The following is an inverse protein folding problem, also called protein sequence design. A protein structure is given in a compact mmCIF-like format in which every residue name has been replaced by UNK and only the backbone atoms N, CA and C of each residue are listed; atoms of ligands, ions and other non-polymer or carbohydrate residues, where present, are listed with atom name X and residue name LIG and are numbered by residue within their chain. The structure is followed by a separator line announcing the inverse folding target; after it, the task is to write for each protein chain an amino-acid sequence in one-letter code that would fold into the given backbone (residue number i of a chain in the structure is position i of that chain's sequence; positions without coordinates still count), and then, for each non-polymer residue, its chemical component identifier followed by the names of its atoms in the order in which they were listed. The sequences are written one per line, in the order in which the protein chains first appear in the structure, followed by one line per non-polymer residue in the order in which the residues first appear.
data_IF_264875104120
#
_entry.id   IF_264875104120
#
_cell.length_a   1.000
_cell.length_b   1.000
_cell.length_c   1.000
_cell.angle_alpha   90.00
_cell.angle_beta   90.00
_cell.angle_gamma   90.00
#
_symmetry.space_group_name_H-M   'P 1'
#
loop_
_entity.id
_entity.type
_entity.pdbx_description
1 polymer ?
#
# COMPACT_ATOMS: atom_id res chain seq x y z
N UNK A 1 -21.77 40.34 -39.98
CA UNK A 1 -21.56 39.97 -38.63
C UNK A 1 -21.54 38.46 -37.79
N UNK A 2 -20.74 37.71 -37.98
CA UNK A 2 -20.45 36.26 -38.23
C UNK A 2 -20.65 35.95 -36.97
N UNK A 3 -21.67 35.24 -36.53
CA UNK A 3 -21.99 34.81 -35.36
C UNK A 3 -21.19 33.30 -35.34
N UNK A 4 -20.20 32.93 -34.71
CA UNK A 4 -19.70 31.46 -34.77
C UNK A 4 -20.52 30.87 -34.06
N UNK A 5 -21.42 30.03 -33.64
CA UNK A 5 -22.38 29.16 -33.33
C UNK A 5 -21.49 27.99 -32.57
N UNK A 6 -20.29 28.16 -31.95
CA UNK A 6 -19.36 27.10 -31.54
C UNK A 6 -19.45 26.70 -30.00
N UNK A 7 -20.51 26.19 -29.36
CA UNK A 7 -21.00 26.28 -27.91
C UNK A 7 -21.62 24.88 -27.14
N UNK A 8 -21.40 23.59 -27.60
CA UNK A 8 -22.13 22.10 -27.21
C UNK A 8 -19.91 21.36 -27.39
N UNK A 9 -19.46 21.42 -28.13
CA UNK A 9 -18.82 20.24 -28.88
C UNK A 9 -17.42 20.67 -27.89
N UNK A 10 -16.95 21.81 -28.09
CA UNK A 10 -16.02 22.69 -27.35
C UNK A 10 -16.04 22.94 -25.60
N UNK A 11 -16.99 22.90 -25.38
CA UNK A 11 -17.57 22.75 -24.07
C UNK A 11 -17.08 21.43 -23.39
N UNK A 12 -17.64 20.66 -24.16
CA UNK A 12 -17.65 18.59 -23.58
C UNK A 12 -16.03 18.78 -23.93
N UNK A 13 -15.23 18.92 -24.77
CA UNK A 13 -13.38 18.90 -24.81
C UNK A 13 -13.06 19.78 -23.64
N UNK A 14 -12.92 20.71 -23.37
CA UNK A 14 -12.80 21.88 -22.48
C UNK A 14 -13.45 20.63 -21.13
N UNK A 15 -14.38 20.39 -20.74
CA UNK A 15 -14.51 19.83 -19.51
C UNK A 15 -13.75 18.23 -19.31
N UNK A 16 -13.56 17.88 -20.57
CA UNK A 16 -13.08 16.35 -20.48
C UNK A 16 -11.53 16.76 -20.13
N UNK A 17 -11.41 17.78 -20.29
CA UNK A 17 -9.43 18.12 -20.44
C UNK A 17 -9.23 18.55 -18.92
N UNK A 18 -10.60 19.47 -18.36
CA UNK A 18 -9.99 20.14 -16.94
C UNK A 18 -10.42 18.74 -16.08
N UNK A 19 -11.50 18.10 -16.44
CA UNK A 19 -11.56 16.58 -15.32
C UNK A 19 -10.09 15.58 -15.30
N UNK A 20 -9.70 15.72 -16.70
CA UNK A 20 -8.01 14.71 -16.75
C UNK A 20 -6.92 15.52 -16.01
N UNK A 21 -6.94 16.87 -16.40
CA UNK A 21 -6.21 17.77 -15.52
C UNK A 21 -6.58 18.05 -14.35
N UNK A 22 -7.44 17.69 -13.65
CA UNK A 22 -8.55 17.81 -12.25
C UNK A 22 -7.60 16.32 -11.50
N UNK A 23 -7.42 15.10 -12.31
CA UNK A 23 -7.44 14.19 -11.79
C UNK A 23 -6.15 13.97 -11.65
N UNK A 24 -5.08 14.19 -12.22
CA UNK A 24 -3.81 14.91 -12.81
C UNK A 24 -3.16 15.09 -11.42
N UNK A 25 -3.36 16.32 -11.46
CA UNK A 25 -3.06 17.83 -10.21
C UNK A 25 -3.69 17.03 -8.88
N UNK A 26 -4.65 16.56 -8.53
CA UNK A 26 -4.79 15.73 -7.12
C UNK A 26 -3.94 14.90 -6.79
N UNK A 27 -2.76 14.24 -7.43
CA UNK A 27 -1.83 13.29 -6.73
C UNK A 27 -2.42 12.69 -6.15
N UNK A 28 -1.43 11.06 -6.53
CA UNK A 28 -1.85 10.04 -5.51
C UNK A 28 -1.12 10.13 -3.99
N UNK A 29 -1.68 10.63 -3.18
CA UNK A 29 -1.65 10.43 -1.96
C UNK A 29 -1.89 8.95 -0.84
N UNK A 30 -0.40 8.46 -1.26
CA UNK A 30 -0.47 6.96 -0.68
C UNK A 30 -0.66 6.63 0.71
N UNK A 31 -1.46 6.41 1.36
CA UNK A 31 -1.05 5.94 2.33
C UNK A 31 0.36 5.53 3.34
N UNK A 32 0.82 5.73 4.84
CA UNK A 32 1.61 5.72 4.80
C UNK A 32 1.97 4.04 5.36
N UNK A 33 3.39 3.74 5.62
CA UNK A 33 3.77 2.25 5.35
C UNK A 33 3.09 2.31 7.04
N UNK A 34 2.57 0.96 7.31
CA UNK A 34 2.13 0.56 9.23
C UNK A 34 3.36 0.41 9.84
N UNK A 35 3.18 1.06 10.72
CA UNK A 35 4.54 1.03 11.74
C UNK A 35 4.90 -0.62 12.44
N UNK A 36 3.67 -1.35 12.47
CA UNK A 36 3.54 -2.52 12.38
C UNK A 36 4.33 -3.30 11.27
N UNK A 37 4.52 -3.16 10.30
CA UNK A 37 5.30 -2.89 9.50
C UNK A 37 6.85 -3.12 9.29
N UNK A 38 7.39 -2.13 9.91
CA UNK A 38 8.13 -1.79 10.38
C UNK A 38 9.31 -2.40 11.15
N UNK A 39 8.61 -3.18 12.05
CA UNK A 39 9.06 -3.99 13.13
C UNK A 39 9.36 -5.50 12.82
N UNK A 40 10.93 -5.70 13.34
CA UNK A 40 11.09 -7.11 13.44
C UNK A 40 10.73 -7.54 14.47
N UNK A 41 10.56 -9.33 14.14
CA UNK A 41 10.56 -10.18 15.04
C UNK A 41 11.70 -10.74 16.07
N UNK A 42 11.64 -10.54 17.29
CA UNK A 42 12.84 -10.72 17.72
C UNK A 42 13.45 -12.60 17.86
N UNK A 43 14.21 -12.72 18.04
CA UNK A 43 14.60 -14.24 18.18
C UNK A 43 14.38 -15.00 19.45
N UNK A 44 14.08 -15.65 19.63
CA UNK A 44 13.55 -16.53 21.27
C UNK A 44 15.49 -16.50 21.95
N UNK A 45 15.03 -15.51 23.09
CA UNK A 45 16.01 -15.98 23.92
C UNK A 45 17.01 -17.23 24.56
N UNK A 46 17.67 -17.73 24.55
CA UNK A 46 18.56 -18.37 24.69
C UNK A 46 19.80 -18.40 25.90
N UNK A 47 18.95 -18.99 27.12
CA UNK A 47 19.91 -18.75 28.39
C UNK A 47 20.89 -20.52 28.79
N UNK A 48 21.71 -19.93 29.37
CA UNK A 48 22.39 -21.13 29.85
C UNK A 48 21.66 -22.40 30.51
N UNK A 49 22.06 -23.66 30.13
CA UNK A 49 20.77 -24.45 30.64
C UNK A 49 19.50 -24.68 29.98
N UNK A 50 19.26 -23.98 29.17
CA UNK A 50 17.83 -24.11 28.65
C UNK A 50 17.72 -25.35 27.28
N UNK A 51 16.23 -26.08 27.80
CA UNK A 51 16.55 -27.43 26.82
C UNK A 51 16.22 -26.43 25.40
N UNK A 52 17.33 -27.25 23.87
CA UNK A 52 17.17 -27.38 23.13
C UNK A 52 15.87 -26.87 21.90
N UNK A 53 15.12 -27.88 22.42
CA UNK A 53 13.95 -28.07 21.67
C UNK A 53 12.87 -26.90 22.09
N UNK A 54 12.69 -26.77 23.18
CA UNK A 54 12.03 -25.48 24.11
C UNK A 54 12.36 -24.57 23.47
N UNK A 55 13.96 -24.14 23.11
CA UNK A 55 14.05 -22.92 21.93
C UNK A 55 13.85 -22.81 20.87
N UNK A 56 13.96 -24.22 20.32
CA UNK A 56 13.28 -24.17 18.92
C UNK A 56 12.01 -24.06 18.79
N UNK A 57 11.07 -24.40 20.05
CA UNK A 57 9.50 -24.22 19.82
C UNK A 57 9.13 -22.93 19.73
N UNK A 58 10.19 -21.66 20.40
CA UNK A 58 10.09 -20.65 21.15
C UNK A 58 10.23 -19.86 19.65
N UNK A 59 11.61 -19.99 19.06
CA UNK A 59 11.43 -19.75 17.59
C UNK A 59 10.90 -19.80 16.67
N UNK A 60 10.32 -21.08 16.25
CA UNK A 60 8.95 -21.45 15.74
C UNK A 60 7.87 -20.52 15.51
N UNK A 61 7.48 -20.07 16.88
CA UNK A 61 6.47 -19.27 17.50
C UNK A 61 6.85 -17.80 17.04
N UNK A 62 8.29 -17.55 17.25
CA UNK A 62 8.53 -16.16 16.54
C UNK A 62 8.31 -15.82 14.64
N UNK A 63 8.90 -16.96 14.14
CA UNK A 63 8.63 -17.21 13.00
C UNK A 63 7.32 -16.76 12.62
N UNK A 64 6.27 -17.57 13.31
CA UNK A 64 5.11 -17.64 12.79
C UNK A 64 4.61 -16.10 13.01
N UNK A 65 4.75 -15.56 13.64
CA UNK A 65 4.43 -13.95 14.08
C UNK A 65 4.78 -13.27 13.11
N UNK A 66 6.28 -13.41 12.37
CA UNK A 66 6.67 -12.91 11.98
C UNK A 66 5.98 -13.29 10.04
N UNK A 67 5.99 -13.95 9.66
CA UNK A 67 5.09 -14.75 8.73
C UNK A 67 3.82 -14.22 8.57
N UNK A 68 2.99 -14.09 9.75
CA UNK A 68 1.90 -13.62 9.61
C UNK A 68 1.83 -11.68 9.20
N UNK A 69 2.91 -11.38 10.29
CA UNK A 69 3.03 -9.80 9.90
C UNK A 69 3.21 -9.47 8.33
N UNK A 70 4.17 -10.37 7.73
CA UNK A 70 4.61 -10.73 6.56
C UNK A 70 3.33 -10.34 5.10
N UNK A 71 2.51 -11.90 5.78
CA UNK A 71 1.48 -11.79 4.80
C UNK A 71 0.65 -10.53 4.56
N UNK A 72 0.31 -9.59 6.38
CA UNK A 72 -0.28 -8.81 6.37
C UNK A 72 -0.14 -7.58 5.93
N UNK A 73 1.26 -7.41 5.67
CA UNK A 73 2.29 -5.99 5.10
C UNK A 73 2.20 -6.10 3.36
N UNK A 74 2.39 -7.58 3.32
CA UNK A 74 1.99 -7.48 1.93
C UNK A 74 0.74 -7.17 1.17
N UNK A 75 -0.59 -7.80 2.03
CA UNK A 75 -1.40 -7.55 1.70
C UNK A 75 -2.00 -5.88 1.47
N UNK A 76 -1.54 -4.99 2.49
CA UNK A 76 -1.57 -4.01 2.67
C UNK A 76 -0.96 -3.37 1.22
N UNK A 77 0.50 -3.58 0.43
CA UNK A 77 0.70 -3.08 -0.42
C UNK A 77 -0.07 -3.35 -1.78
N UNK A 78 -0.46 -4.93 -1.94
CA UNK A 78 -1.48 -5.40 -2.79
C UNK A 78 -2.37 -4.57 -3.04
N UNK A 79 -3.40 -4.34 -1.89
CA UNK A 79 -4.22 -3.53 -1.79
C UNK A 79 -4.57 -1.75 -2.15
N UNK A 80 -2.87 -1.34 -1.78
CA UNK A 80 -2.88 0.27 -2.61
C UNK A 80 -2.77 0.21 -4.16
N UNK A 81 -1.54 -0.84 -4.48
CA UNK A 81 -1.57 -1.28 -5.91
C UNK A 81 -2.25 -1.38 -6.70
N UNK A 82 -3.22 -2.26 -6.27
CA UNK A 82 -4.71 -2.49 -6.80
C UNK A 82 -5.97 -1.25 -6.76
N UNK A 83 -5.54 -0.33 -5.97
CA UNK A 83 -6.92 0.53 -5.54
C UNK A 83 -6.06 1.46 -6.81
N UNK A 84 -4.79 1.92 -6.55
CA UNK A 84 -3.83 3.43 -7.15
C UNK A 84 -2.92 3.01 -8.36
N UNK A 85 -2.48 1.65 -8.43
CA UNK A 85 -1.47 1.55 -9.52
C UNK A 85 -1.85 1.96 -11.05
N UNK A 86 -1.24 2.34 -11.40
CA UNK A 86 -1.77 3.22 -12.71
C UNK A 86 -1.91 1.45 -13.82
N UNK A 87 -2.80 1.71 -14.43
CA UNK A 87 -2.96 1.09 -15.85
C UNK A 87 -2.29 1.48 -16.77
#
# INVERSE_FOLDING_TARGET
MTLIVSSCNTTERLNKAATAQGKIQAGIALPAWPDDCQKLEPHASVEVGSELRSVLVRERNALDRQNARTGRCGAFYDDIKTKFGSR
#
